data_IF_923455440336
#
_entry.id   IF_923455440336
#
_cell.length_a   1.000
_cell.length_b   1.000
_cell.length_c   1.000
_cell.angle_alpha   90.00
_cell.angle_beta   90.00
_cell.angle_gamma   90.00
#
_symmetry.space_group_name_H-M   'P 1'
#
loop_
_entity.id
_entity.type
_entity.pdbx_description
1 polymer ?
#
# COMPACT_ATOMS: atom_id res chain seq x y z
N UNK A 1 -2.27 -15.23 13.36
CA UNK A 1 -2.66 -14.33 12.16
C UNK A 1 -2.50 -12.86 12.86
N UNK A 2 -1.84 -12.37 12.79
CA UNK A 2 -0.91 -10.38 13.09
C UNK A 2 -1.43 -9.74 12.44
N UNK A 3 -1.61 -8.36 12.74
CA UNK A 3 -2.17 -7.98 11.52
C UNK A 3 -0.97 -6.82 10.66
N UNK A 4 0.26 -7.38 11.42
CA UNK A 4 1.74 -6.52 10.71
C UNK A 4 1.78 -5.37 11.98
N UNK A 5 0.83 -5.18 12.15
CA UNK A 5 0.80 -3.99 13.07
C UNK A 5 0.74 -4.28 14.77
N UNK A 6 0.66 -5.49 15.28
CA UNK A 6 0.49 -5.88 16.65
C UNK A 6 1.09 -7.19 16.98
N UNK A 7 2.37 -7.21 17.43
CA UNK A 7 2.75 -9.13 17.62
C UNK A 7 2.10 -8.91 19.33
N UNK A 8 1.10 -10.29 19.42
CA UNK A 8 0.89 -10.72 20.19
C UNK A 8 2.14 -11.37 20.77
N UNK A 9 2.55 -11.10 22.76
CA UNK A 9 3.78 -11.13 23.37
C UNK A 9 3.12 -12.93 24.43
N UNK A 10 4.08 -13.29 25.18
CA UNK A 10 3.66 -15.16 25.20
C UNK A 10 3.34 -14.38 26.74
N UNK A 11 3.17 -13.03 27.27
CA UNK A 11 2.66 -12.87 28.36
C UNK A 11 1.03 -11.69 28.22
N UNK A 12 0.44 -11.98 27.14
CA UNK A 12 -1.25 -11.46 26.73
C UNK A 12 -0.96 -9.43 26.39
N UNK A 13 0.47 -9.71 26.77
CA UNK A 13 0.58 -7.96 26.26
C UNK A 13 0.82 -7.91 24.72
N UNK A 14 0.55 -6.45 24.04
CA UNK A 14 0.73 -6.55 22.25
C UNK A 14 1.50 -5.39 22.20
N UNK A 15 2.63 -5.93 21.25
CA UNK A 15 4.04 -4.90 21.07
C UNK A 15 3.20 -4.39 19.73
N UNK A 16 4.06 -2.90 19.34
CA UNK A 16 3.56 -2.08 17.97
C UNK A 16 4.93 -2.14 17.28
N UNK A 17 4.53 -2.84 16.10
CA UNK A 17 5.65 -3.36 15.05
C UNK A 17 6.22 -2.38 14.40
N UNK A 18 5.12 -0.91 14.16
CA UNK A 18 5.38 0.34 13.40
C UNK A 18 4.93 1.29 14.27
N UNK A 19 5.78 2.52 14.72
CA UNK A 19 5.08 3.51 15.64
C UNK A 19 4.05 4.39 14.15
N UNK A 20 4.83 4.54 13.00
CA UNK A 20 4.52 5.40 11.95
C UNK A 20 2.95 4.89 11.78
N UNK A 21 2.66 3.47 11.49
CA UNK A 21 1.65 2.98 11.27
C UNK A 21 0.61 3.22 12.23
N UNK A 22 1.06 3.26 13.58
CA UNK A 22 0.07 3.85 15.03
C UNK A 22 -0.26 5.12 14.66
N UNK A 23 0.66 5.89 14.29
CA UNK A 23 0.22 7.48 14.96
C UNK A 23 -0.67 7.63 13.23
N UNK A 24 -0.73 7.18 12.24
CA UNK A 24 -1.89 6.69 10.69
C UNK A 24 -3.21 6.77 11.34
N UNK A 25 -3.68 5.49 12.31
CA UNK A 25 -4.56 4.93 12.51
C UNK A 25 -5.54 5.40 13.85
N UNK A 26 -4.12 6.96 14.20
CA UNK A 26 -5.03 7.05 15.75
C UNK A 26 -5.35 8.40 14.74
N UNK A 27 -4.53 8.83 13.58
CA UNK A 27 -5.54 10.36 12.42
C UNK A 27 -6.75 9.69 11.88
N UNK A 28 -6.71 8.60 11.46
CA UNK A 28 -7.94 7.55 11.03
C UNK A 28 -9.17 7.58 12.15
N UNK A 29 -8.72 7.62 13.38
CA UNK A 29 -9.81 7.63 14.51
C UNK A 29 -10.18 9.05 14.69
N UNK A 30 -9.65 10.16 14.47
CA UNK A 30 -9.96 11.45 14.71
C UNK A 30 -11.22 11.92 13.54
N UNK A 31 -10.86 10.95 12.17
CA UNK A 31 -11.52 11.38 11.42
C UNK A 31 -12.93 10.40 11.42
N UNK A 32 -13.06 9.71 12.61
CA UNK A 32 -14.22 9.27 12.96
C UNK A 32 -14.50 7.96 12.56
N UNK A 33 -13.06 7.07 11.91
CA UNK A 33 -13.13 5.91 11.51
C UNK A 33 -13.09 5.02 12.84
N UNK A 34 -13.69 3.79 13.17
CA UNK A 34 -13.75 2.70 14.08
C UNK A 34 -12.29 1.87 14.10
N UNK A 35 -11.71 1.72 15.14
CA UNK A 35 -10.73 0.89 14.73
C UNK A 35 -10.54 -0.48 14.15
N UNK A 36 -11.57 -0.94 14.67
CA UNK A 36 -11.59 -2.37 13.63
C UNK A 36 -11.34 -2.08 12.07
N UNK A 37 -12.18 -1.27 11.68
CA UNK A 37 -12.25 -1.02 9.76
C UNK A 37 -11.10 -0.13 10.01
N UNK A 38 -10.25 0.50 10.88
CA UNK A 38 -8.76 1.09 10.84
C UNK A 38 -7.41 -0.17 10.58
N UNK A 39 -8.04 -1.24 11.48
CA UNK A 39 -7.60 -2.60 11.73
C UNK A 39 -7.45 -3.52 10.24
N UNK A 40 -8.62 -3.17 9.77
CA UNK A 40 -8.76 -4.50 8.41
C UNK A 40 -8.57 -3.49 7.09
N UNK A 41 -8.84 -1.90 7.41
CA UNK A 41 -8.02 -1.58 6.02
C UNK A 41 -6.39 -1.47 6.20
N UNK A 42 -5.66 -1.64 7.58
CA UNK A 42 -4.01 -1.15 7.27
C UNK A 42 -4.37 -3.02 6.68
N UNK A 43 -4.15 -3.91 6.82
CA UNK A 43 -4.25 -5.67 6.57
C UNK A 43 -4.36 -5.89 5.15
N UNK A 44 -5.46 -5.18 4.45
CA UNK A 44 -5.67 -4.97 2.86
C UNK A 44 -4.30 -4.52 2.79
N UNK A 45 -4.06 -3.09 3.14
CA UNK A 45 -3.31 -1.99 2.77
C UNK A 45 -1.42 -2.87 2.51
N UNK A 46 -1.34 -3.72 3.51
CA UNK A 46 -0.24 -4.73 3.98
C UNK A 46 -0.29 -5.58 2.91
N UNK A 47 -1.48 -6.17 2.78
CA UNK A 47 -1.77 -7.19 1.36
C UNK A 47 -1.27 -6.47 0.00
N UNK A 48 -1.54 -5.81 -0.56
CA UNK A 48 -1.00 -4.91 -1.55
C UNK A 48 0.36 -4.47 -1.60
N UNK A 49 1.02 -3.92 -0.45
CA UNK A 49 2.66 -3.77 -0.43
C UNK A 49 3.19 -5.30 -0.52
N UNK A 50 2.75 -5.98 -0.08
CA UNK A 50 3.62 -7.05 -0.15
C UNK A 50 3.47 -7.32 -1.34
N UNK A 51 2.46 -7.79 -2.58
CA UNK A 51 2.56 -8.08 -3.63
C UNK A 51 3.03 -7.20 -4.47
N UNK A 52 3.30 -5.77 -4.44
CA UNK A 52 3.94 -4.59 -4.46
C UNK A 52 5.73 -4.97 -4.56
N UNK A 53 6.09 -5.55 -3.04
CA UNK A 53 7.72 -5.80 -2.95
C UNK A 53 7.54 -6.76 -3.60
N UNK A 54 6.96 -7.95 -4.38
CA UNK A 54 7.57 -9.17 -4.79
C UNK A 54 7.38 -8.62 -6.37
N UNK A 55 7.06 -7.36 -6.83
CA UNK A 55 7.26 -7.40 -8.55
C UNK A 55 8.44 -6.14 -8.48
N UNK A 56 9.36 -5.73 -7.37
CA UNK A 56 10.49 -5.38 -7.38
C UNK A 56 11.28 -6.19 -7.31
N UNK A 57 11.23 -7.30 -6.21
CA UNK A 57 12.39 -8.44 -5.96
C UNK A 57 12.65 -9.32 -7.44
N UNK A 58 11.17 -9.39 -8.25
CA UNK A 58 11.31 -10.45 -9.46
C UNK A 58 11.97 -9.19 -10.33
N UNK A 59 11.87 -8.36 -10.53
CA UNK A 59 12.52 -7.50 -11.34
C UNK A 59 13.79 -7.39 -11.25
N UNK A 60 14.66 -7.60 -9.81
CA UNK A 60 15.64 -7.46 -8.98
C UNK A 60 16.48 -9.08 -9.90
N UNK A 61 15.26 -9.98 -9.56
CA UNK A 61 15.78 -11.15 -9.92
C UNK A 61 16.54 -10.92 -11.34
N UNK A 62 15.15 -11.18 -12.46
CA UNK A 62 15.62 -10.36 -13.49
C UNK A 62 16.58 -9.84 -14.11
N UNK A 63 16.88 -9.18 -13.83
CA UNK A 63 17.70 -8.27 -14.27
C UNK A 63 19.33 -8.21 -13.73
N UNK A 64 18.91 -8.72 -12.67
CA UNK A 64 20.53 -8.28 -11.92
C UNK A 64 21.28 -10.16 -11.39
N UNK A 65 20.29 -10.75 -10.77
CA UNK A 65 20.39 -12.02 -10.09
C UNK A 65 20.73 -13.20 -11.64
N UNK A 66 19.70 -13.39 -12.04
CA UNK A 66 19.82 -14.27 -13.27
C UNK A 66 21.08 -14.43 -13.72
N UNK A 67 21.36 -13.30 -14.48
CA UNK A 67 22.66 -12.68 -15.18
C UNK A 67 23.69 -13.20 -14.63
N UNK A 68 23.92 -12.57 -13.37
CA UNK A 68 25.04 -13.27 -12.16
C UNK A 68 25.29 -14.30 -12.15
N UNK A 69 24.30 -15.14 -12.17
CA UNK A 69 24.30 -16.56 -11.89
C UNK A 69 24.16 -17.17 -12.97
N UNK A 70 24.31 -17.18 -14.03
CA UNK A 70 24.35 -17.67 -15.66
C UNK A 70 25.68 -17.48 -16.14
N UNK A 71 26.52 -16.33 -15.37
CA UNK A 71 27.99 -15.79 -15.56
C UNK A 71 28.61 -16.91 -14.49
N UNK A 72 27.92 -17.67 -13.92
CA UNK A 72 29.05 -18.64 -12.86
C UNK A 72 29.35 -17.87 -11.61
N UNK A 73 28.55 -16.76 -11.41
CA UNK A 73 28.58 -15.94 -9.58
C UNK A 73 30.14 -15.87 -9.64
N UNK A 74 30.53 -14.87 -10.60
CA UNK A 74 32.20 -14.00 -10.65
C UNK A 74 32.39 -13.29 -9.19
N UNK A 75 33.42 -13.38 -8.36
CA UNK A 75 33.44 -12.97 -7.09
C UNK A 75 33.00 -11.86 -7.55
N UNK A 76 34.08 -11.73 -8.61
CA UNK A 76 34.31 -9.52 -8.83
C UNK A 76 32.72 -8.91 -9.33
N UNK A 77 31.83 -9.73 -9.31
CA UNK A 77 30.46 -9.41 -10.35
C UNK A 77 29.27 -8.96 -8.56
N UNK A 78 29.85 -9.44 -7.37
CA UNK A 78 29.12 -9.54 -6.28
C UNK A 78 28.80 -7.73 -5.25
N UNK A 79 30.08 -6.92 -5.36
CA UNK A 79 29.88 -5.69 -5.73
C UNK A 79 28.30 -5.13 -5.50
N UNK A 80 28.65 -5.44 -7.52
CA UNK A 80 27.74 -5.16 -8.36
C UNK A 80 25.97 -5.36 -8.03
N UNK A 81 25.98 -6.46 -7.43
CA UNK A 81 24.75 -7.41 -6.80
C UNK A 81 24.02 -6.29 -5.49
N UNK A 82 25.35 -6.45 -4.71
CA UNK A 82 25.01 -5.98 -3.28
C UNK A 82 24.25 -3.98 -3.89
N UNK A 83 25.09 -3.40 -4.22
CA UNK A 83 24.92 -1.81 -4.75
C UNK A 83 23.83 -2.23 -5.64
N UNK A 84 23.17 -2.58 -5.96
CA UNK A 84 22.10 -2.82 -6.94
C UNK A 84 20.43 -2.69 -6.20
N UNK A 85 20.95 -3.83 -4.94
CA UNK A 85 19.73 -4.39 -3.76
C UNK A 85 19.91 -3.08 -2.68
N UNK A 86 20.61 -2.26 -2.27
CA UNK A 86 20.65 -1.38 -1.66
C UNK A 86 19.88 -0.22 -2.49
N UNK A 87 20.51 -0.14 -3.54
CA UNK A 87 19.47 1.02 -4.17
C UNK A 87 18.23 0.93 -4.84
N UNK A 88 17.91 -0.37 -4.96
CA UNK A 88 16.64 -0.05 -5.16
C UNK A 88 15.50 -0.41 -4.32
N UNK A 89 15.65 -0.49 -2.95
CA UNK A 89 14.82 -0.31 -2.06
C UNK A 89 14.23 1.05 -2.10
N UNK A 90 15.23 2.49 -1.78
CA UNK A 90 14.50 3.59 -1.91
C UNK A 90 14.46 3.90 -2.91
N UNK A 91 14.23 3.86 -4.23
CA UNK A 91 13.76 3.86 -5.79
C UNK A 91 12.19 3.10 -5.74
N UNK A 92 11.79 2.42 -5.48
CA UNK A 92 11.23 1.35 -4.99
C UNK A 92 10.21 2.11 -4.28
N UNK A 93 10.42 2.49 -2.95
CA UNK A 93 9.45 3.72 -2.12
C UNK A 93 9.40 4.56 -2.79
N UNK A 94 10.21 5.51 -3.44
CA UNK A 94 9.85 6.94 -3.99
C UNK A 94 8.98 6.72 -5.10
N UNK A 95 8.80 5.74 -5.90
CA UNK A 95 8.69 5.68 -7.48
C UNK A 95 6.80 4.38 -7.25
N UNK A 96 6.87 4.04 -5.90
CA UNK A 96 5.44 3.98 -5.16
C UNK A 96 4.90 5.10 -4.42
N UNK A 97 5.49 5.65 -3.90
CA UNK A 97 5.08 6.94 -3.16
C UNK A 97 4.35 7.94 -4.50
N UNK A 98 4.99 8.30 -5.58
CA UNK A 98 4.17 8.88 -6.63
C UNK A 98 3.26 8.11 -7.29
N UNK A 99 3.61 6.73 -7.46
CA UNK A 99 2.03 5.81 -8.33
C UNK A 99 0.96 6.06 -7.48
N UNK A 100 1.14 6.30 -6.52
CA UNK A 100 -0.13 6.15 -5.43
C UNK A 100 -0.60 7.34 -5.34
N UNK A 101 0.15 8.71 -5.30
CA UNK A 101 -0.30 10.23 -5.34
C UNK A 101 -1.32 10.16 -6.56
N UNK A 102 -0.89 9.59 -7.97
CA UNK A 102 -1.25 9.78 -9.20
C UNK A 102 -3.31 9.03 -9.10
N UNK A 103 -2.72 7.81 -8.48
CA UNK A 103 -3.80 6.63 -8.41
C UNK A 103 -4.72 7.09 -7.45
N UNK A 104 -4.28 7.72 -6.20
CA UNK A 104 -5.54 8.65 -5.21
C UNK A 104 -6.17 9.69 -6.05
N UNK A 105 -5.69 10.65 -6.62
CA UNK A 105 -5.76 11.73 -7.69
C UNK A 105 -7.01 11.23 -8.34
N UNK A 106 -7.02 10.38 -8.82
CA UNK A 106 -7.69 9.83 -10.41
C UNK A 106 -8.90 8.85 -9.81
N UNK A 107 -8.68 8.32 -8.47
CA UNK A 107 -9.90 7.48 -8.10
C UNK A 107 -10.51 8.41 -7.20
N UNK A 108 -10.22 9.58 -6.50
CA UNK A 108 -11.33 10.69 -6.12
C UNK A 108 -11.97 11.33 -6.72
N UNK A 109 -11.33 11.56 -7.93
CA UNK A 109 -12.21 12.32 -9.24
C UNK A 109 -13.26 11.34 -9.81
N UNK A 110 -12.68 10.12 -9.83
CA UNK A 110 -13.65 9.41 -10.12
C UNK A 110 -15.46 8.97 -9.36
N UNK A 111 -14.63 9.05 -8.09
CA UNK A 111 -15.32 9.00 -7.01
C UNK A 111 -16.83 10.04 -7.13
N UNK A 112 -16.38 11.33 -7.25
CA UNK A 112 -16.98 12.64 -7.03
C UNK A 112 -17.88 12.57 -8.45
N UNK A 113 -17.42 12.32 -9.52
CA UNK A 113 -18.03 12.44 -10.58
C UNK A 113 -18.95 11.42 -10.90
N UNK A 114 -18.91 10.32 -10.09
CA UNK A 114 -20.22 9.12 -9.42
C UNK A 114 -21.36 9.48 -9.19
N UNK A 115 -20.70 10.92 -7.85
CA UNK A 115 -21.63 10.91 -6.74
C UNK A 115 -22.29 11.78 -7.32
N UNK A 116 -21.80 12.94 -8.43
CA UNK A 116 -22.55 14.05 -8.42
C UNK A 116 -23.78 13.44 -9.57
N UNK A 117 -23.05 12.19 -10.62
CA UNK A 117 -23.82 11.55 -11.72
C UNK A 117 -24.91 10.90 -11.00
N UNK A 118 -25.13 10.33 -9.58
CA UNK A 118 -25.95 10.07 -8.97
C UNK A 118 -27.18 11.16 -8.05
N UNK A 119 -26.55 12.42 -7.82
CA UNK A 119 -27.45 12.99 -7.75
C UNK A 119 -28.45 13.19 -9.13
N UNK A 120 -27.99 14.44 -10.37
CA UNK A 120 -28.19 14.35 -11.37
C UNK A 120 -29.35 13.48 -11.87
N UNK A 121 -29.33 12.12 -11.76
CA UNK A 121 -30.21 10.99 -12.01
C UNK A 121 -31.50 11.08 -11.20
N UNK A 122 -31.34 11.77 -10.06
CA UNK A 122 -32.48 11.90 -8.47
C UNK A 122 -33.25 13.32 -9.00
N UNK A 123 -33.71 13.57 -10.04
CA UNK A 123 -34.46 14.42 -9.44
C UNK A 123 -36.34 14.19 -10.08
N UNK A 124 -35.94 12.70 -10.43
CA UNK A 124 -38.00 12.28 -10.86
C UNK A 124 -38.74 11.75 -9.25
N UNK A 125 -38.56 11.58 -8.01
CA UNK A 125 -38.99 12.23 -6.77
C UNK A 125 -39.35 13.29 -6.47
N UNK A 126 -39.01 14.17 -6.75
CA UNK A 126 -39.26 16.01 -6.78
C UNK A 126 -40.85 16.24 -7.11
N UNK A 127 -41.13 15.66 -8.05
CA UNK A 127 -41.60 16.06 -9.29
C UNK A 127 -43.25 15.33 -9.11
N UNK A 128 -43.22 13.99 -8.51
CA UNK A 128 -44.50 13.52 -8.27
C UNK A 128 -45.01 13.43 -6.88
N UNK A 129 -44.15 13.72 -6.05
CA UNK A 129 -45.03 14.26 -4.66
C UNK A 129 -45.52 16.04 -4.83
N UNK A 130 -45.63 16.01 -5.94
CA UNK A 130 -46.03 17.79 -6.59
C UNK A 130 -47.66 18.02 -7.09
N UNK A 131 -47.92 16.69 -7.50
CA UNK A 131 -48.65 16.08 -8.54
C UNK A 131 -49.60 15.15 -7.80
#
# INVERSE_FOLDING_TARGET
SSLGLLRQLPDGRFEILSPRLSKAGRELQKLGVPLERSLQFTATVREHADRLAQIYVDLFLETVWTPFEEAGRPAEGWPAVQDALERLQPLASESLLALFGMAMRAATDRAIAEALRRMAVDPAEADVAAS
#
